data_IF_377308359160
#
_entry.id   IF_377308359160
#
_cell.length_a   1.000
_cell.length_b   1.000
_cell.length_c   1.000
_cell.angle_alpha   90.00
_cell.angle_beta   90.00
_cell.angle_gamma   90.00
#
_symmetry.space_group_name_H-M   'P 1'
#
loop_
_entity.id
_entity.type
_entity.pdbx_description
1 polymer ?
#
# COMPACT_ATOMS: atom_id res chain seq x y z
N UNK A 1 -5.30 -14.08 62.72
CA UNK A 1 -3.66 -14.08 61.89
C UNK A 1 -3.56 -15.09 60.57
N UNK A 2 -2.56 -14.77 59.93
CA UNK A 2 -2.78 -14.20 58.51
C UNK A 2 -2.96 -15.74 57.30
N UNK A 3 -3.03 -14.68 55.94
CA UNK A 3 -2.22 -15.34 54.90
C UNK A 3 -3.14 -16.19 53.82
N UNK A 4 -3.99 -15.22 53.05
CA UNK A 4 -4.17 -14.91 51.38
C UNK A 4 -4.32 -13.85 51.17
N UNK A 5 -4.22 -12.70 51.19
CA UNK A 5 -4.26 -11.66 50.52
C UNK A 5 -2.86 -11.19 49.73
N UNK A 6 -2.63 -12.55 49.21
CA UNK A 6 -1.39 -12.16 48.28
C UNK A 6 -1.80 -12.53 47.39
N UNK A 7 -2.82 -12.98 46.63
CA UNK A 7 -3.11 -13.01 44.44
C UNK A 7 -3.98 -12.09 44.10
N UNK A 8 -3.69 -10.83 44.57
CA UNK A 8 -4.05 -9.84 44.01
C UNK A 8 -3.51 -9.57 42.83
N UNK A 9 -3.13 -10.42 41.39
CA UNK A 9 -3.23 -10.10 40.55
C UNK A 9 -3.48 -11.23 39.58
N UNK A 10 -3.42 -11.17 38.20
CA UNK A 10 -3.70 -12.09 37.12
C UNK A 10 -5.43 -12.89 37.03
N UNK A 11 -6.22 -12.20 36.48
CA UNK A 11 -6.89 -12.59 35.34
C UNK A 11 -8.03 -11.52 35.05
N UNK A 12 -7.84 -10.54 34.56
CA UNK A 12 -8.98 -9.85 33.62
C UNK A 12 -7.66 -9.17 32.25
N UNK A 13 -8.43 -9.98 30.98
CA UNK A 13 -9.03 -8.99 30.10
C UNK A 13 -9.63 -9.87 29.77
N UNK A 14 -10.70 -10.49 29.55
CA UNK A 14 -11.92 -11.29 28.50
C UNK A 14 -11.90 -10.51 27.64
N UNK A 15 -12.27 -9.43 28.01
CA UNK A 15 -13.15 -8.14 27.33
C UNK A 15 -12.22 -7.76 25.73
N UNK A 16 -11.99 -8.09 25.43
CA UNK A 16 -11.16 -7.59 23.97
C UNK A 16 -11.46 -8.70 22.29
N UNK A 17 -12.02 -9.58 22.83
CA UNK A 17 -12.87 -10.10 21.92
C UNK A 17 -14.22 -9.80 21.40
N UNK A 18 -14.63 -8.70 21.80
CA UNK A 18 -15.67 -7.89 21.10
C UNK A 18 -15.17 -6.98 19.93
N UNK A 19 -14.07 -6.42 20.14
CA UNK A 19 -13.81 -5.41 19.21
C UNK A 19 -13.17 -6.11 17.62
N UNK A 20 -13.12 -7.27 17.68
CA UNK A 20 -12.78 -7.92 16.43
C UNK A 20 -13.89 -8.04 15.67
N UNK A 21 -15.09 -8.34 16.25
CA UNK A 21 -16.29 -8.50 15.20
C UNK A 21 -17.21 -7.40 14.66
N UNK A 22 -16.82 -6.37 15.25
CA UNK A 22 -16.84 -4.81 13.91
C UNK A 22 -15.65 -5.19 12.88
N UNK A 23 -14.79 -5.76 12.64
CA UNK A 23 -13.81 -6.13 11.49
C UNK A 23 -13.91 -7.35 10.75
N UNK A 24 -14.90 -8.00 10.94
CA UNK A 24 -14.90 -9.44 10.52
C UNK A 24 -16.40 -9.80 10.07
N UNK A 25 -16.52 -9.31 8.09
CA UNK A 25 -18.12 -9.07 8.22
C UNK A 25 -19.19 -10.47 8.42
N UNK A 26 -20.51 -10.56 8.04
CA UNK A 26 -20.85 -11.24 7.61
C UNK A 26 -22.87 -10.61 7.89
N UNK A 27 -23.27 -10.23 6.73
CA UNK A 27 -24.46 -10.34 6.43
C UNK A 27 -25.01 -10.24 4.60
N UNK A 28 -25.53 -11.59 4.77
CA UNK A 28 -26.10 -11.48 3.34
C UNK A 28 -27.80 -10.92 3.12
N UNK A 29 -27.42 -9.99 2.95
CA UNK A 29 -29.32 -9.37 1.88
C UNK A 29 -28.98 -9.77 0.49
N UNK A 30 -29.93 -10.94 0.63
CA UNK A 30 -30.77 -11.43 -0.84
C UNK A 30 -31.73 -10.69 -1.08
N UNK A 31 -30.71 -9.56 -2.13
CA UNK A 31 -31.31 -8.84 -3.08
C UNK A 31 -30.44 -8.62 -4.47
N UNK A 32 -30.84 -9.57 -4.73
CA UNK A 32 -31.42 -9.34 -6.75
C UNK A 32 -30.36 -8.28 -7.46
N UNK A 33 -29.57 -7.91 -7.76
CA UNK A 33 -28.85 -6.99 -8.29
C UNK A 33 -27.29 -6.86 -8.10
N UNK A 34 -26.61 -7.54 -9.02
CA UNK A 34 -25.04 -7.39 -8.70
C UNK A 34 -24.77 -6.04 -8.27
N UNK A 35 -24.03 -5.42 -7.52
CA UNK A 35 -23.86 -3.89 -7.55
C UNK A 35 -22.80 -3.57 -9.03
N UNK A 36 -22.60 -2.12 -9.37
CA UNK A 36 -21.88 -2.25 -10.72
C UNK A 36 -20.27 -2.23 -10.01
N UNK A 37 -19.60 -2.98 -10.52
CA UNK A 37 -18.18 -2.88 -10.14
C UNK A 37 -17.61 -1.56 -10.13
N UNK A 38 -16.95 -1.42 -7.94
CA UNK A 38 -16.46 0.28 -7.86
C UNK A 38 -15.58 0.82 -8.47
N UNK A 39 -15.87 1.13 -9.87
CA UNK A 39 -14.98 1.83 -10.78
C UNK A 39 -14.40 3.17 -9.60
N UNK A 40 -13.50 2.29 -8.65
CA UNK A 40 -12.62 3.46 -7.93
C UNK A 40 -11.55 3.29 -9.19
N UNK A 41 -11.28 4.10 -10.77
CA UNK A 41 -9.87 4.32 -11.03
C UNK A 41 -8.78 4.67 -10.25
N UNK A 42 -8.40 3.71 -9.40
CA UNK A 42 -7.29 4.10 -8.09
C UNK A 42 -6.19 4.35 -9.03
N UNK A 43 -5.60 4.93 -8.66
CA UNK A 43 -3.99 5.78 -10.00
C UNK A 43 -3.03 4.18 -9.76
N UNK A 44 -2.66 4.00 -10.26
CA UNK A 44 -1.39 2.98 -10.79
C UNK A 44 -0.91 3.34 -9.15
N UNK A 45 -0.70 1.88 -8.73
CA UNK A 45 0.57 2.05 -7.31
C UNK A 45 1.51 2.70 -7.58
N UNK A 46 2.57 3.10 -8.59
CA UNK A 46 3.48 3.55 -8.85
C UNK A 46 2.86 5.24 -9.24
N UNK A 47 2.26 5.85 -9.38
CA UNK A 47 1.73 7.34 -9.68
C UNK A 47 2.02 8.11 -9.09
N UNK A 48 1.55 7.51 -7.49
CA UNK A 48 1.94 8.28 -5.92
C UNK A 48 1.55 7.68 -4.93
N UNK A 49 2.01 8.11 -3.50
CA UNK A 49 1.75 7.22 -2.37
C UNK A 49 0.34 7.75 -1.47
N UNK A 50 -0.03 6.48 -2.06
CA UNK A 50 -1.46 7.22 -1.24
C UNK A 50 -1.85 7.84 0.56
N UNK A 51 -2.42 8.81 0.76
CA UNK A 51 -2.03 9.41 1.69
C UNK A 51 -2.38 8.31 3.02
N UNK A 52 -3.32 7.49 2.93
CA UNK A 52 -3.58 5.85 3.56
C UNK A 52 -2.19 5.55 4.22
N UNK A 53 -0.84 5.28 3.25
CA UNK A 53 0.26 4.80 3.33
C UNK A 53 0.75 5.38 4.45
N UNK A 54 0.74 6.73 4.20
CA UNK A 54 1.36 7.54 5.17
C UNK A 54 0.85 7.32 7.00
N UNK A 55 -0.66 7.50 6.46
CA UNK A 55 -1.50 7.39 8.36
C UNK A 55 -1.45 6.23 9.16
N UNK A 56 -0.94 5.31 8.62
CA UNK A 56 -0.96 3.74 9.25
C UNK A 56 -0.16 2.85 8.57
N UNK A 57 0.22 1.85 9.90
CA UNK A 57 1.20 0.61 8.91
C UNK A 57 0.64 -0.01 8.26
N UNK A 58 -1.66 -0.09 8.65
CA UNK A 58 -1.64 -1.18 7.67
C UNK A 58 -1.99 -0.75 6.27
N UNK A 59 -2.07 0.52 6.45
CA UNK A 59 -2.24 1.26 4.36
C UNK A 59 -1.07 1.13 4.79
N UNK A 60 0.34 1.38 4.95
CA UNK A 60 1.42 1.40 4.20
C UNK A 60 1.67 0.10 3.62
N UNK A 61 1.68 -1.36 4.67
CA UNK A 61 1.25 -2.91 4.03
C UNK A 61 0.72 -3.16 2.85
N UNK A 62 -0.70 -2.36 2.58
CA UNK A 62 -1.87 -2.82 1.49
C UNK A 62 -0.88 -1.63 -0.02
N UNK A 63 -0.28 -0.95 0.44
CA UNK A 63 0.44 0.27 -0.69
C UNK A 63 1.61 -0.64 -1.28
N UNK A 64 2.51 -1.46 -0.18
CA UNK A 64 3.59 -2.73 -0.32
C UNK A 64 3.21 -3.21 -1.48
N UNK A 65 1.85 -4.52 -0.91
CA UNK A 65 0.99 -4.85 -1.32
C UNK A 65 0.91 -4.94 -2.78
N UNK A 66 0.24 -3.67 -3.12
CA UNK A 66 -0.11 -3.30 -4.35
C UNK A 66 1.00 -2.79 -5.51
N UNK A 67 2.09 -2.48 -4.78
CA UNK A 67 3.20 -1.90 -5.47
C UNK A 67 4.19 -3.25 -5.99
N UNK A 68 3.95 -4.62 -5.79
CA UNK A 68 4.49 -5.76 -5.50
C UNK A 68 3.25 -6.33 -6.50
N UNK A 69 2.61 -6.31 -6.39
CA UNK A 69 1.34 -6.78 -7.68
C UNK A 69 1.31 -5.58 -9.08
N UNK A 70 1.92 -4.63 -9.44
CA UNK A 70 1.94 -3.48 -10.18
C UNK A 70 3.23 -4.34 -11.39
N UNK A 71 3.53 -4.76 -10.64
CA UNK A 71 5.19 -5.58 -11.56
C UNK A 71 5.80 -4.32 -12.37
N UNK A 72 5.63 -3.15 -11.91
CA UNK A 72 6.44 -2.33 -13.08
C UNK A 72 7.90 -2.69 -13.39
N UNK A 73 8.42 -3.59 -12.60
CA UNK A 73 9.92 -3.70 -13.50
C UNK A 73 9.88 -5.35 -14.12
N UNK A 74 8.55 -4.97 -14.85
CA UNK A 74 8.05 -6.32 -15.68
C UNK A 74 7.13 -5.71 -17.16
N UNK A 75 7.76 -4.16 -16.72
CA UNK A 75 7.47 -3.38 -17.58
C UNK A 75 8.29 -3.50 -19.00
N UNK A 76 7.95 -3.48 -20.37
CA UNK A 76 9.37 -3.46 -21.24
C UNK A 76 10.30 -2.20 -21.00
N UNK A 77 11.46 -2.35 -21.65
CA UNK A 77 12.54 -1.62 -21.33
C UNK A 77 12.03 -0.29 -22.35
N UNK A 78 12.18 1.08 -21.50
CA UNK A 78 12.13 2.57 -22.63
C UNK A 78 12.75 2.38 -23.33
N UNK A 79 11.82 2.67 -24.89
CA UNK A 79 12.58 3.21 -25.96
C UNK A 79 13.14 4.49 -26.05
N UNK A 80 14.44 4.48 -26.08
CA UNK A 80 15.39 5.04 -26.07
C UNK A 80 15.81 5.83 -27.69
N UNK A 81 15.34 5.04 -28.51
CA UNK A 81 15.34 5.45 -30.04
C UNK A 81 15.35 6.88 -30.13
N UNK A 82 13.99 8.15 -29.69
CA UNK A 82 14.27 9.48 -29.77
C UNK A 82 15.27 10.21 -28.40
N UNK A 83 16.27 9.91 -27.40
CA UNK A 83 17.06 10.04 -26.74
C UNK A 83 18.26 11.37 -27.77
N UNK A 84 18.12 12.30 -27.74
CA UNK A 84 19.66 13.24 -28.17
C UNK A 84 20.35 12.91 -26.71
N UNK A 85 21.99 12.55 -27.15
CA UNK A 85 22.78 12.59 -25.98
C UNK A 85 22.93 14.08 -26.06
N UNK A 86 23.21 14.35 -24.51
CA UNK A 86 23.87 16.20 -24.41
C UNK A 86 25.25 16.22 -25.05
N UNK A 87 25.32 17.46 -25.61
CA UNK A 87 26.30 17.98 -26.51
C UNK A 87 27.40 18.25 -25.28
N UNK A 88 28.80 18.05 -25.80
CA UNK A 88 30.22 18.11 -24.76
C UNK A 88 30.03 19.49 -25.40
N UNK A 89 29.97 20.26 -24.09
CA UNK A 89 30.46 21.91 -24.22
C UNK A 89 32.08 22.00 -23.86
N UNK A 90 32.58 21.42 -23.65
CA UNK A 90 34.61 21.05 -23.71
C UNK A 90 35.29 20.66 -24.88
N UNK A 91 34.11 20.08 -25.90
CA UNK A 91 34.66 20.15 -26.62
C UNK A 91 35.52 21.09 -27.73
N UNK A 92 36.76 20.46 -28.00
CA UNK A 92 37.59 21.17 -28.98
C UNK A 92 36.78 22.06 -30.21
N UNK A 93 37.35 22.82 -30.60
CA UNK A 93 36.74 23.26 -32.19
C UNK A 93 37.34 22.94 -32.83
N UNK A 94 36.22 22.23 -33.41
CA UNK A 94 36.40 21.90 -35.33
C UNK A 94 37.17 22.44 -36.32
N UNK A 95 38.33 22.55 -37.05
CA UNK A 95 38.49 23.31 -37.77
C UNK A 95 37.48 23.41 -39.24
N UNK A 96 37.10 24.39 -39.75
CA UNK A 96 36.33 24.12 -40.94
C UNK A 96 37.60 24.74 -42.12
N UNK A 97 37.50 23.86 -43.12
CA UNK A 97 37.66 24.11 -44.22
C UNK A 97 36.74 24.36 -45.32
#
# INVERSE_FOLDING_TARGET
MPILHKHLCRAAPLLVALTLAACGGSHHDDDGTPPPPPTVSQPPATAEVPPGASASVSGFIAYLVALLGAAADQLEPVDTSTLVAPVDDHAEPVSVN
#
